data_IF_637151636643
#
_entry.id   IF_637151636643
#
_cell.length_a   1.000
_cell.length_b   1.000
_cell.length_c   1.000
_cell.angle_alpha   90.00
_cell.angle_beta   90.00
_cell.angle_gamma   90.00
#
_symmetry.space_group_name_H-M   'P 1'
#
loop_
_entity.id
_entity.type
_entity.pdbx_description
1 polymer ?
#
# COMPACT_ATOMS: atom_id res chain seq x y z
N UNK A 1 57.55 42.96 -26.30
CA UNK A 1 58.97 42.23 -25.93
C UNK A 1 59.21 41.34 -25.07
N UNK A 2 59.64 40.67 -24.59
CA UNK A 2 60.11 39.87 -23.61
C UNK A 2 59.14 39.25 -22.29
N UNK A 3 58.92 38.36 -22.12
CA UNK A 3 59.41 37.14 -22.65
C UNK A 3 58.63 35.96 -21.39
N UNK A 4 57.52 35.00 -21.59
CA UNK A 4 56.72 34.45 -20.70
C UNK A 4 57.53 33.06 -20.03
N UNK A 5 57.72 33.14 -18.95
CA UNK A 5 58.61 31.57 -17.85
C UNK A 5 57.08 30.71 -17.79
N UNK A 6 56.48 29.59 -18.19
CA UNK A 6 55.70 28.67 -17.65
C UNK A 6 56.86 27.62 -16.78
N UNK A 7 55.45 27.50 -15.54
CA UNK A 7 55.97 26.70 -14.57
C UNK A 7 54.93 25.23 -14.94
N UNK A 8 55.13 23.97 -14.71
CA UNK A 8 54.39 22.91 -14.93
C UNK A 8 53.99 22.69 -14.00
N UNK A 9 52.83 22.37 -12.84
CA UNK A 9 52.08 21.93 -12.26
C UNK A 9 51.46 20.84 -12.27
N UNK A 10 52.19 19.66 -12.12
CA UNK A 10 51.31 18.17 -12.53
C UNK A 10 50.22 18.09 -11.96
N UNK A 11 49.18 17.78 -12.36
CA UNK A 11 47.34 17.60 -11.93
C UNK A 11 47.51 16.10 -10.91
N UNK A 12 47.16 16.09 -9.79
CA UNK A 12 46.89 15.22 -9.12
C UNK A 12 45.51 14.37 -9.48
N UNK A 13 45.48 13.46 -10.38
CA UNK A 13 44.01 12.83 -10.62
C UNK A 13 43.70 12.42 -9.32
N UNK A 14 42.67 12.80 -8.99
CA UNK A 14 41.85 12.32 -7.54
C UNK A 14 40.26 11.23 -8.00
N UNK A 15 40.98 10.12 -8.05
CA UNK A 15 39.98 9.05 -8.32
C UNK A 15 39.11 9.01 -7.39
N UNK A 16 37.69 9.67 -7.54
CA UNK A 16 36.72 9.98 -6.74
C UNK A 16 35.76 8.57 -6.96
N UNK A 17 36.42 7.66 -5.45
CA UNK A 17 35.19 6.13 -5.28
C UNK A 17 33.94 7.29 -5.39
N UNK A 18 33.28 6.61 -6.33
CA UNK A 18 31.97 6.98 -6.50
C UNK A 18 31.16 5.31 -5.32
N UNK A 19 31.02 6.13 -4.29
CA UNK A 19 30.14 5.61 -3.36
C UNK A 19 28.64 4.87 -4.33
N UNK A 20 28.73 4.39 -4.45
CA UNK A 20 27.08 3.18 -4.83
C UNK A 20 26.54 3.11 -3.84
N UNK A 21 25.57 4.26 -3.18
CA UNK A 21 24.44 4.81 -2.60
C UNK A 21 23.88 2.75 -2.53
N UNK A 22 23.78 1.88 -1.94
CA UNK A 22 22.92 0.86 -2.26
C UNK A 22 21.42 1.14 -1.60
N UNK A 23 20.42 1.98 -2.53
CA UNK A 23 19.44 2.06 -2.70
C UNK A 23 18.88 0.67 -3.03
N UNK A 24 17.54 0.36 -1.93
CA UNK A 24 16.75 -0.67 -2.53
C UNK A 24 15.78 -0.30 -4.06
N UNK A 25 16.59 -0.76 -4.65
CA UNK A 25 15.96 -0.38 -6.50
C UNK A 25 15.70 -1.74 -6.71
N UNK A 26 15.11 -2.83 -6.60
CA UNK A 26 14.94 -4.59 -6.15
C UNK A 26 14.62 -4.63 -7.54
N UNK A 27 13.66 -3.92 -8.56
CA UNK A 27 12.56 -3.87 -9.39
C UNK A 27 11.34 -4.77 -9.43
N UNK A 28 10.87 -4.29 -7.75
CA UNK A 28 9.70 -5.03 -7.10
C UNK A 28 8.54 -3.99 -7.01
N UNK A 29 7.45 -3.81 -6.95
CA UNK A 29 6.34 -2.96 -6.71
C UNK A 29 6.44 -1.93 -7.77
N UNK A 30 6.37 -2.42 -8.36
CA UNK A 30 6.38 -1.02 -10.10
C UNK A 30 4.87 -0.89 -9.86
N UNK A 31 4.24 -1.39 -9.29
CA UNK A 31 2.41 -0.76 -9.12
C UNK A 31 2.72 -1.11 -7.55
N UNK A 32 1.06 -0.57 -6.94
CA UNK A 32 1.28 -0.47 -5.58
C UNK A 32 0.75 -1.92 -5.30
N UNK A 33 1.18 -2.57 -4.37
CA UNK A 33 1.49 -4.18 -3.94
C UNK A 33 -0.68 -4.50 -3.94
N UNK A 34 -0.79 -5.52 -4.39
CA UNK A 34 -2.27 -6.45 -3.95
C UNK A 34 -2.49 -7.49 -3.68
N UNK A 35 -2.92 -7.72 -2.23
CA UNK A 35 -3.02 -9.03 -1.95
C UNK A 35 -4.31 -8.81 -0.80
N UNK A 36 -3.98 -9.47 0.19
CA UNK A 36 -4.27 -9.57 1.38
C UNK A 36 -3.80 -9.87 2.42
N UNK A 37 -4.13 -9.49 3.43
CA UNK A 37 -3.32 -9.59 4.97
C UNK A 37 -4.08 -9.97 6.45
N UNK A 38 -3.66 -10.64 7.19
CA UNK A 38 -4.58 -11.20 8.50
C UNK A 38 -5.31 -10.10 9.40
N UNK A 39 -4.26 -9.27 9.41
CA UNK A 39 -4.12 -8.28 10.69
C UNK A 39 -5.57 -7.35 11.07
N UNK A 40 -6.34 -6.72 10.27
CA UNK A 40 -7.27 -5.98 10.71
C UNK A 40 -8.67 -7.29 11.27
N UNK A 41 -8.79 -8.06 10.46
CA UNK A 41 -10.24 -9.10 10.55
C UNK A 41 -9.55 -10.25 10.90
N UNK A 42 -8.62 -10.51 11.70
CA UNK A 42 -8.33 -12.03 12.34
C UNK A 42 -7.25 -11.60 13.29
N UNK A 43 -6.44 -10.49 13.88
CA UNK A 43 -5.73 -9.55 14.79
C UNK A 43 -4.71 -11.24 15.45
N UNK A 44 -4.72 -10.94 16.35
CA UNK A 44 -4.13 -12.24 17.16
C UNK A 44 -4.74 -13.05 17.50
N UNK A 45 -5.83 -13.84 17.10
CA UNK A 45 -6.62 -14.66 17.23
C UNK A 45 -5.66 -16.10 17.53
N UNK A 46 -5.16 -16.48 18.43
CA UNK A 46 -4.09 -17.93 18.52
C UNK A 46 -4.94 -19.05 19.42
N UNK A 47 -5.65 -18.81 19.83
CA UNK A 47 -7.13 -19.90 20.33
C UNK A 47 -8.06 -20.83 19.01
N UNK A 48 -7.01 -22.01 18.39
CA UNK A 48 -7.30 -22.63 17.76
C UNK A 48 -8.11 -23.68 18.12
N UNK A 49 -8.49 -23.79 19.40
CA UNK A 49 -9.43 -24.80 19.93
C UNK A 49 -11.01 -24.06 19.91
N UNK A 50 -11.04 -22.85 20.42
CA UNK A 50 -12.37 -21.88 20.21
C UNK A 50 -12.50 -21.34 18.83
N UNK A 51 -11.62 -20.73 18.11
CA UNK A 51 -11.90 -20.22 17.05
C UNK A 51 -11.14 -20.56 15.30
N UNK A 52 -11.43 -22.32 15.16
CA UNK A 52 -10.59 -22.97 14.67
C UNK A 52 -10.50 -22.14 12.97
N UNK A 53 -11.54 -21.52 12.66
CA UNK A 53 -11.80 -21.22 11.50
C UNK A 53 -11.19 -19.97 10.97
N UNK A 54 -10.58 -19.05 11.80
CA UNK A 54 -10.15 -17.30 12.66
C UNK A 54 -9.00 -17.28 13.35
N UNK A 55 -8.28 -18.88 14.23
CA UNK A 55 -6.87 -18.52 14.61
C UNK A 55 -5.86 -18.35 13.49
N UNK A 56 -5.22 -17.99 13.84
CA UNK A 56 -3.18 -17.36 12.71
C UNK A 56 -2.84 -18.91 12.92
N UNK A 57 -2.98 -19.67 11.69
CA UNK A 57 -2.43 -20.64 12.04
C UNK A 57 -2.62 -21.13 9.87
N UNK A 58 -1.60 -22.38 9.15
CA UNK A 58 -1.48 -22.53 8.57
C UNK A 58 -2.76 -22.95 7.61
N UNK A 59 -4.17 -23.31 7.91
CA UNK A 59 -4.82 -23.49 7.60
C UNK A 59 -5.71 -22.35 7.30
N UNK A 60 -5.81 -21.20 8.01
CA UNK A 60 -6.89 -20.20 7.76
C UNK A 60 -5.82 -19.34 6.32
N UNK A 61 -4.39 -18.96 6.10
CA UNK A 61 -3.24 -18.78 5.07
C UNK A 61 -3.95 -19.83 3.81
N UNK A 62 -3.91 -20.97 3.84
CA UNK A 62 -4.38 -22.31 3.06
C UNK A 62 -5.78 -21.76 2.59
N UNK A 63 -6.68 -21.72 3.28
CA UNK A 63 -8.11 -21.28 2.96
C UNK A 63 -8.04 -19.98 2.37
N UNK A 64 -7.41 -18.76 2.30
CA UNK A 64 -7.28 -17.69 2.00
C UNK A 64 -6.82 -17.89 0.78
N UNK A 65 -5.56 -18.55 0.69
CA UNK A 65 -5.23 -18.83 -0.76
C UNK A 65 -5.88 -19.45 -1.73
N UNK A 66 -6.19 -20.56 -1.40
CA UNK A 66 -7.64 -21.35 -2.08
C UNK A 66 -8.85 -20.80 -2.66
N UNK A 67 -9.01 -19.45 -2.18
CA UNK A 67 -10.04 -18.21 -1.93
C UNK A 67 -9.57 -17.32 -2.61
N UNK A 68 -8.54 -16.51 -2.49
CA UNK A 68 -7.94 -16.02 -3.90
C UNK A 68 -7.82 -16.52 -4.95
N UNK A 69 -7.77 -17.22 -5.21
CA UNK A 69 -7.75 -18.15 -7.21
C UNK A 69 -9.41 -18.64 -7.01
N UNK A 70 -9.89 -19.42 -6.54
CA UNK A 70 -11.52 -19.80 -6.98
C UNK A 70 -12.40 -18.70 -6.76
N UNK A 71 -12.34 -17.69 -6.14
CA UNK A 71 -13.41 -16.81 -6.11
C UNK A 71 -12.71 -15.45 -6.81
N UNK A 72 -11.60 -15.58 -8.16
CA UNK A 72 -11.26 -14.74 -8.94
C UNK A 72 -10.69 -13.07 -8.33
N UNK A 73 -10.25 -13.34 -7.16
CA UNK A 73 -9.24 -11.76 -6.54
C UNK A 73 -7.88 -12.06 -7.54
N UNK A 74 -7.14 -13.45 -7.94
CA UNK A 74 -6.09 -13.34 -8.33
C UNK A 74 -6.10 -13.02 -9.37
N UNK A 75 -6.90 -13.77 -10.47
CA UNK A 75 -7.26 -12.65 -11.80
C UNK A 75 -7.88 -10.88 -11.89
N UNK A 76 -8.27 -10.82 -10.77
CA UNK A 76 -8.18 -9.22 -10.49
C UNK A 76 -6.74 -8.78 -10.54
N UNK A 77 -6.01 -9.43 -9.98
CA UNK A 77 -4.26 -8.45 -9.43
C UNK A 77 -3.93 -9.37 -8.09
N UNK A 78 -4.92 -9.42 -7.09
CA UNK A 78 -4.64 -9.66 -5.64
C UNK A 78 -3.50 -11.11 -5.66
N UNK A 79 -2.15 -11.18 -5.59
CA UNK A 79 -1.18 -11.49 -5.54
C UNK A 79 -0.71 -12.33 -4.30
N UNK A 80 -0.72 -11.39 -2.88
CA UNK A 80 -0.06 -11.29 -2.27
C UNK A 80 -0.85 -12.34 -1.05
N UNK A 81 -0.14 -12.95 -0.25
CA UNK A 81 -1.06 -13.45 0.82
C UNK A 81 0.12 -13.28 2.15
N UNK A 82 -0.33 -12.72 2.97
CA UNK A 82 0.52 -11.85 3.96
C UNK A 82 -0.44 -12.65 5.63
N UNK A 83 1.17 -13.42 6.21
CA UNK A 83 0.81 -13.28 7.72
C UNK A 83 1.22 -12.32 8.05
N UNK A 84 0.31 -11.59 9.18
CA UNK A 84 0.38 -10.58 9.76
C UNK A 84 0.96 -11.06 11.33
N UNK A 85 1.15 -10.31 12.28
CA UNK A 85 1.92 -10.94 13.91
C UNK A 85 1.02 -11.88 14.67
N UNK A 86 1.62 -12.70 15.63
CA UNK A 86 1.03 -13.69 16.21
C UNK A 86 1.11 -15.17 15.53
N UNK A 87 2.03 -15.35 14.59
CA UNK A 87 2.43 -16.56 13.84
C UNK A 87 3.51 -17.21 14.73
N UNK A 88 4.58 -16.82 15.91
CA UNK A 88 5.39 -16.94 16.13
C UNK A 88 5.39 -17.90 17.22
N UNK A 89 6.29 -18.72 17.80
CA UNK A 89 6.16 -19.75 19.40
C UNK A 89 6.82 -18.21 19.97
N UNK A 90 6.62 -17.82 21.70
CA UNK A 90 7.14 -17.09 22.35
C UNK A 90 7.88 -17.19 22.37
N UNK A 91 9.46 -17.84 22.00
CA UNK A 91 10.79 -17.83 21.95
C UNK A 91 11.23 -18.24 20.38
N UNK A 92 12.26 -17.94 20.70
CA UNK A 92 13.34 -18.36 19.40
C UNK A 92 13.80 -20.14 19.67
N UNK A 93 14.09 -20.80 18.54
CA UNK A 93 14.90 -21.86 18.78
C UNK A 93 16.25 -21.74 19.31
N UNK A 94 16.11 -22.50 20.42
CA UNK A 94 17.01 -22.52 21.43
C UNK A 94 19.04 -22.98 21.35
N UNK A 95 18.85 -23.75 20.28
CA UNK A 95 20.41 -23.55 19.39
C UNK A 95 20.75 -23.19 18.43
N UNK A 96 19.65 -22.60 17.19
CA UNK A 96 20.16 -21.99 16.09
C UNK A 96 19.61 -20.35 16.23
N UNK A 97 18.88 -20.08 17.49
CA UNK A 97 18.28 -18.63 17.59
C UNK A 97 17.14 -18.47 16.12
N UNK A 98 17.11 -19.23 15.40
CA UNK A 98 16.29 -19.12 14.18
C UNK A 98 14.83 -18.42 15.09
N UNK A 99 13.89 -17.60 14.28
CA UNK A 99 12.70 -17.39 15.06
C UNK A 99 11.60 -18.97 14.59
N UNK A 100 10.50 -19.18 15.49
CA UNK A 100 9.84 -20.46 14.86
C UNK A 100 8.60 -20.42 14.63
N UNK A 101 7.89 -20.93 13.61
CA UNK A 101 6.45 -20.34 13.81
C UNK A 101 5.36 -21.60 14.87
N UNK A 102 4.61 -21.13 15.27
CA UNK A 102 3.96 -21.85 16.31
C UNK A 102 3.36 -23.04 15.94
N UNK A 103 4.49 -24.01 16.44
CA UNK A 103 4.29 -25.88 15.71
C UNK A 103 3.05 -26.10 16.10
N UNK A 104 2.32 -26.04 16.82
CA UNK A 104 0.44 -25.95 16.88
C UNK A 104 0.05 -25.44 15.85
N UNK A 105 0.12 -24.81 15.15
CA UNK A 105 -0.51 -23.58 14.71
C UNK A 105 -0.12 -23.36 12.97
N UNK A 106 1.16 -24.05 12.72
CA UNK A 106 1.83 -24.10 11.80
C UNK A 106 2.61 -25.45 11.98
N UNK A 107 1.79 -26.69 12.31
CA UNK A 107 2.64 -27.87 12.08
C UNK A 107 3.63 -28.66 10.91
N UNK A 108 3.35 -27.86 10.20
CA UNK A 108 3.92 -28.32 8.44
C UNK A 108 5.41 -27.15 8.26
N UNK A 109 5.25 -26.09 9.55
CA UNK A 109 6.19 -25.24 9.04
C UNK A 109 5.75 -24.28 7.94
N UNK A 110 6.53 -23.30 7.39
CA UNK A 110 6.49 -22.23 6.83
C UNK A 110 6.88 -22.44 5.33
N UNK A 111 8.11 -23.17 4.97
CA UNK A 111 8.13 -23.82 3.57
C UNK A 111 7.18 -24.50 3.14
N UNK A 112 6.20 -25.33 3.83
CA UNK A 112 5.00 -26.06 3.22
C UNK A 112 3.82 -25.11 2.54
N UNK A 113 3.80 -23.76 4.02
CA UNK A 113 2.48 -22.82 3.41
C UNK A 113 3.34 -22.17 2.21
N UNK A 114 4.54 -21.74 2.01
CA UNK A 114 4.87 -21.22 1.22
C UNK A 114 4.75 -21.91 -0.18
N UNK A 115 5.56 -22.73 -0.48
CA UNK A 115 4.60 -24.04 -1.36
C UNK A 115 3.53 -24.32 -2.03
N UNK A 116 2.98 -24.31 -0.58
CA UNK A 116 1.03 -24.15 -1.04
C UNK A 116 0.39 -23.26 -2.03
N UNK A 117 1.28 -21.71 -1.42
CA UNK A 117 0.72 -20.23 -1.98
C UNK A 117 1.44 -20.21 -3.39
N UNK A 118 2.67 -21.07 -3.80
CA UNK A 118 3.54 -20.54 -5.00
C UNK A 118 2.54 -21.55 -5.91
N UNK A 119 2.22 -22.30 -5.49
CA UNK A 119 1.66 -24.23 -6.30
C UNK A 119 0.06 -23.34 -6.74
N UNK A 120 0.22 -22.18 -6.27
CA UNK A 120 -1.29 -21.31 -6.93
C UNK A 120 -0.96 -20.47 -7.79
N UNK A 121 0.28 -19.81 -7.57
CA UNK A 121 0.82 -18.67 -9.07
C UNK A 121 0.71 -17.29 -7.68
N UNK A 122 0.67 -17.73 -6.66
CA UNK A 122 0.55 -16.60 -5.47
C UNK A 122 1.98 -16.02 -4.71
N UNK A 123 2.15 -15.29 -4.12
CA UNK A 123 3.40 -14.74 -3.65
C UNK A 123 2.99 -15.03 -1.78
N UNK A 124 3.96 -15.39 -1.04
CA UNK A 124 4.00 -15.58 0.09
C UNK A 124 4.42 -14.35 1.21
N UNK A 125 3.49 -13.23 1.97
CA UNK A 125 4.19 -12.54 2.84
C UNK A 125 4.43 -12.63 3.79
N UNK A 126 4.91 -12.16 4.92
CA UNK A 126 5.28 -12.69 6.65
C UNK A 126 5.77 -11.23 7.26
N UNK A 127 5.14 -11.12 8.34
CA UNK A 127 5.71 -9.94 9.19
C UNK A 127 6.79 -10.30 9.81
N UNK A 128 7.52 -9.13 10.31
CA UNK A 128 8.46 -9.10 11.77
C UNK A 128 8.28 -7.86 12.56
N UNK A 129 8.34 -7.09 13.41
CA UNK A 129 9.08 -6.11 13.60
C UNK A 129 10.66 -5.96 14.26
N UNK A 130 11.02 -4.83 13.84
CA UNK A 130 12.10 -4.40 14.01
C UNK A 130 12.93 -4.18 15.60
N UNK A 131 12.20 -4.23 16.44
CA UNK A 131 12.47 -4.20 17.68
C UNK A 131 12.58 -5.60 18.70
N UNK A 132 13.15 -5.48 20.10
CA UNK A 132 13.46 -6.47 20.80
C UNK A 132 11.95 -7.53 20.77
N UNK A 133 10.79 -7.06 20.60
CA UNK A 133 9.47 -7.72 20.15
C UNK A 133 8.72 -7.51 19.41
N UNK A 134 7.83 -8.01 18.72
CA UNK A 134 6.76 -7.71 17.95
C UNK A 134 5.59 -6.79 18.63
N UNK A 135 4.80 -6.29 18.16
CA UNK A 135 3.80 -5.54 18.63
C UNK A 135 2.67 -6.18 19.96
N UNK A 136 2.65 -7.31 19.49
CA UNK A 136 1.92 -8.38 20.27
C UNK A 136 2.74 -9.52 21.08
N UNK A 137 3.90 -8.92 21.33
CA UNK A 137 4.83 -9.67 22.42
C UNK A 137 5.87 -10.80 21.78
N UNK A 138 5.76 -10.89 20.66
CA UNK A 138 6.71 -12.10 20.18
C UNK A 138 8.11 -11.59 19.99
N UNK A 139 8.70 -12.48 19.72
CA UNK A 139 10.55 -12.00 19.54
C UNK A 139 10.47 -11.25 17.94
N UNK A 140 11.12 -9.97 18.18
CA UNK A 140 11.68 -9.39 16.93
C UNK A 140 13.00 -9.53 16.54
N UNK A 141 13.04 -8.55 15.79
CA UNK A 141 14.36 -9.10 14.71
C UNK A 141 15.98 -8.46 15.21
N UNK A 142 15.53 -7.39 15.83
CA UNK A 142 16.57 -6.03 16.37
C UNK A 142 18.49 -6.95 16.76
N UNK A 143 18.03 -7.94 17.15
CA UNK A 143 19.28 -8.71 17.38
C UNK A 143 19.75 -9.66 16.72
N UNK A 144 18.94 -10.14 15.38
CA UNK A 144 19.16 -11.28 14.87
C UNK A 144 18.88 -10.79 12.97
N UNK A 145 18.78 -10.07 12.65
CA UNK A 145 18.34 -9.01 12.04
C UNK A 145 19.09 -9.67 10.32
N UNK A 146 20.42 -9.98 10.49
CA UNK A 146 20.85 -11.13 9.02
C UNK A 146 20.24 -12.52 9.33
N UNK A 147 20.62 -13.21 10.56
CA UNK A 147 19.94 -14.35 10.78
C UNK A 147 18.64 -14.44 10.21
N UNK A 148 17.39 -13.78 10.28
CA UNK A 148 16.19 -13.59 9.97
C UNK A 148 15.39 -13.32 8.78
N UNK A 149 16.49 -12.29 8.27
CA UNK A 149 16.55 -11.87 6.74
C UNK A 149 16.72 -13.32 5.78
N UNK A 150 17.86 -14.10 6.12
CA UNK A 150 18.45 -15.30 5.59
C UNK A 150 16.98 -16.28 5.80
N UNK A 151 16.80 -16.66 7.04
CA UNK A 151 15.48 -17.18 7.44
C UNK A 151 14.51 -17.21 6.75
N UNK A 152 13.92 -15.50 6.70
CA UNK A 152 12.91 -15.80 5.32
C UNK A 152 13.32 -15.99 4.09
N UNK A 153 14.51 -15.92 3.43
CA UNK A 153 14.59 -16.35 2.06
C UNK A 153 14.96 -17.68 1.98
N UNK A 154 15.53 -18.19 3.18
CA UNK A 154 15.10 -19.77 3.28
C UNK A 154 13.48 -20.43 3.37
N UNK A 155 12.93 -19.96 3.52
CA UNK A 155 11.59 -20.13 3.61
C UNK A 155 10.51 -19.19 2.57
N UNK A 156 11.29 -19.07 1.34
CA UNK A 156 10.71 -18.39 0.39
C UNK A 156 9.55 -17.38 0.51
N UNK A 157 9.63 -16.41 1.71
CA UNK A 157 8.91 -15.18 1.64
C UNK A 157 9.53 -13.95 0.10
N UNK A 158 7.89 -13.28 -0.17
CA UNK A 158 8.53 -12.90 -1.20
C UNK A 158 8.05 -11.31 -0.51
N UNK A 159 7.22 -11.20 0.05
CA UNK A 159 7.18 -9.44 0.89
C UNK A 159 7.28 -9.80 2.28
N UNK A 160 7.60 -8.29 3.07
CA UNK A 160 8.18 -8.71 4.53
C UNK A 160 7.78 -7.30 4.91
N UNK A 161 6.93 -7.65 6.06
CA UNK A 161 6.31 -6.20 6.39
C UNK A 161 7.11 -6.15 8.04
N UNK A 162 7.90 -5.34 8.33
CA UNK A 162 8.42 -4.63 9.34
C UNK A 162 8.11 -3.55 10.14
N UNK A 163 7.36 -4.34 11.32
CA UNK A 163 7.00 -3.32 12.06
C UNK A 163 7.70 -2.42 13.34
N UNK A 164 7.82 -1.53 14.24
CA UNK A 164 8.41 -1.23 14.40
C UNK A 164 8.12 -1.13 16.53
N UNK A 165 7.37 -1.69 16.97
CA UNK A 165 7.31 -1.94 18.07
C UNK A 165 8.82 -1.87 19.66
N UNK A 166 8.88 -1.62 20.52
CA UNK A 166 9.82 -2.15 21.47
C UNK A 166 11.48 -1.99 20.67
N UNK A 167 11.28 -0.42 20.16
CA UNK A 167 12.76 -0.21 19.57
C UNK A 167 12.67 1.38 19.87
N UNK A 168 14.09 1.79 20.00
CA UNK A 168 14.13 3.23 20.44
C UNK A 168 13.85 3.86 18.77
N UNK A 169 13.21 4.77 18.71
CA UNK A 169 12.72 5.92 17.67
C UNK A 169 14.19 6.31 16.95
N UNK A 170 15.51 6.67 17.75
CA UNK A 170 16.52 7.06 17.19
C UNK A 170 17.49 5.94 16.49
N UNK A 171 17.01 4.61 16.64
CA UNK A 171 18.00 3.72 15.80
C UNK A 171 17.30 3.51 14.97
N UNK A 172 15.92 3.60 14.75
CA UNK A 172 15.23 3.20 13.69
C UNK A 172 16.37 3.73 12.04
N UNK A 173 16.43 5.23 11.79
CA UNK A 173 17.12 5.60 10.89
C UNK A 173 18.46 4.76 10.41
N UNK A 174 18.88 4.25 10.90
CA UNK A 174 20.29 2.90 10.49
C UNK A 174 18.95 1.80 10.39
N UNK A 175 18.39 0.97 11.57
CA UNK A 175 17.61 -0.02 11.51
C UNK A 175 16.83 -0.88 10.11
N UNK A 176 16.05 0.52 9.99
CA UNK A 176 15.34 -0.11 8.52
C UNK A 176 16.30 -0.34 7.16
N UNK A 177 17.03 0.71 6.67
CA UNK A 177 17.89 0.47 6.01
C UNK A 177 18.78 -0.60 6.00
N UNK A 178 19.30 -0.80 7.68
CA UNK A 178 20.32 -2.17 7.90
C UNK A 178 19.72 -3.65 7.58
N UNK A 179 18.23 -3.52 7.65
CA UNK A 179 17.64 -4.42 7.45
C UNK A 179 17.03 -4.84 5.77
N UNK A 180 16.63 -3.77 5.31
CA UNK A 180 16.27 -3.72 3.79
C UNK A 180 17.18 -4.09 2.89
N UNK A 181 18.76 -3.78 3.43
CA UNK A 181 20.17 -4.43 3.25
C UNK A 181 19.92 -5.43 3.25
N UNK A 182 19.86 -5.71 4.47
CA UNK A 182 19.93 -8.03 4.81
C UNK A 182 18.97 -8.88 4.21
N UNK A 183 17.69 -8.05 3.78
CA UNK A 183 17.00 -9.06 2.70
C UNK A 183 17.73 -8.65 1.36
N UNK A 184 17.94 -7.85 0.62
CA UNK A 184 18.74 -7.73 -0.68
C UNK A 184 20.01 -8.94 -0.85
N UNK A 185 20.45 -8.73 0.52
CA UNK A 185 21.85 -9.53 0.69
C UNK A 185 21.51 -10.95 0.56
N UNK A 186 20.75 -11.36 0.90
CA UNK A 186 20.10 -13.10 0.66
C UNK A 186 19.92 -13.60 -1.23
N UNK A 187 20.04 -12.77 -1.82
CA UNK A 187 19.50 -12.71 -3.38
C UNK A 187 18.40 -13.78 -3.69
N UNK A 188 17.28 -13.37 -2.54
CA UNK A 188 15.82 -13.31 -2.99
C UNK A 188 14.77 -12.35 -3.46
N UNK A 189 14.23 -11.62 -4.18
CA UNK A 189 13.29 -10.71 -4.23
C UNK A 189 11.90 -10.30 -2.92
N UNK A 190 12.66 -9.87 -2.46
CA UNK A 190 11.37 -9.60 -1.47
C UNK A 190 10.90 -8.13 -1.50
N UNK A 191 9.56 -7.55 -1.25
CA UNK A 191 9.01 -6.59 -1.54
C UNK A 191 8.90 -6.09 0.19
N UNK A 192 9.52 -4.98 0.62
CA UNK A 192 9.73 -4.75 2.05
C UNK A 192 8.83 -3.24 2.21
N UNK A 193 8.19 -3.77 2.83
CA UNK A 193 6.79 -2.95 3.92
C UNK A 193 7.60 -2.54 5.16
N UNK A 194 7.41 -1.30 5.16
CA UNK A 194 8.07 -0.72 6.27
C UNK A 194 7.17 0.20 7.47
N UNK A 195 7.20 -0.18 8.66
CA UNK A 195 6.38 0.97 9.49
C UNK A 195 6.85 2.12 10.10
N UNK A 196 8.27 2.32 9.64
CA UNK A 196 9.17 3.20 9.95
C UNK A 196 8.29 4.50 9.89
N UNK A 197 7.89 4.88 9.11
CA UNK A 197 7.02 6.67 9.46
C UNK A 197 5.93 6.84 10.23
N UNK A 198 5.32 5.58 10.90
CA UNK A 198 4.39 5.74 11.57
C UNK A 198 4.84 5.95 12.76
N UNK A 199 5.86 5.04 13.27
CA UNK A 199 6.51 5.50 14.84
C UNK A 199 7.21 6.43 15.04
N UNK A 200 7.96 7.10 13.75
CA UNK A 200 8.45 8.70 13.65
C UNK A 200 7.49 9.58 13.98
N UNK A 201 6.34 9.72 12.98
CA UNK A 201 5.02 10.04 13.39
C UNK A 201 4.30 10.44 15.17
N UNK A 202 4.38 9.40 15.57
CA UNK A 202 3.77 9.05 16.86
C UNK A 202 4.80 9.74 17.98
N UNK A 203 5.44 9.46 17.68
CA UNK A 203 6.79 10.44 18.51
C UNK A 203 6.98 11.93 17.89
N UNK A 204 6.72 12.38 17.07
CA UNK A 204 6.44 13.67 16.97
C UNK A 204 7.96 14.09 16.04
N UNK A 205 8.49 13.29 15.25
CA UNK A 205 9.79 13.23 14.23
C UNK A 205 9.44 13.23 12.91
N UNK A 206 9.65 14.44 11.89
CA UNK A 206 9.85 13.97 10.79
C UNK A 206 10.21 13.42 10.17
N UNK A 207 9.29 12.22 9.09
CA UNK A 207 10.01 11.03 8.52
C UNK A 207 11.48 11.67 6.95
N UNK A 208 11.94 10.87 7.10
CA UNK A 208 13.04 11.08 5.51
C UNK A 208 12.60 10.44 4.60
N UNK A 209 11.44 11.18 3.56
CA UNK A 209 11.14 10.10 2.72
C UNK A 209 11.80 10.26 1.68
N UNK A 210 13.17 10.37 1.64
CA UNK A 210 14.16 9.98 0.60
C UNK A 210 14.76 9.67 1.10
N UNK A 211 15.12 9.11 1.93
CA UNK A 211 15.64 7.78 2.96
C UNK A 211 14.52 6.66 2.77
N UNK A 212 13.80 6.91 2.80
CA UNK A 212 12.50 5.51 2.72
C UNK A 212 12.38 5.36 1.75
N UNK A 213 12.12 6.11 0.51
CA UNK A 213 12.73 5.95 -0.93
C UNK A 213 13.69 4.94 -1.40
N UNK A 214 14.80 5.19 -0.85
CA UNK A 214 16.11 4.49 -1.00
C UNK A 214 15.96 3.21 -0.13
N UNK A 215 15.09 2.51 0.63
CA UNK A 215 15.35 1.66 1.69
C UNK A 215 13.83 0.92 1.79
N UNK A 216 12.69 1.30 1.09
CA UNK A 216 11.60 0.88 1.16
C UNK A 216 10.78 0.64 0.24
N UNK A 217 10.19 -0.28 -0.29
CA UNK A 217 9.29 -0.56 -1.04
C UNK A 217 7.49 0.18 -1.10
N UNK A 218 7.53 -0.19 0.16
CA UNK A 218 6.34 1.01 0.57
C UNK A 218 6.40 1.35 2.13
N UNK A 219 6.08 2.34 2.35
CA UNK A 219 6.02 2.59 4.22
C UNK A 219 4.17 3.08 4.61
N UNK A 220 3.94 2.49 5.90
CA UNK A 220 2.77 3.20 6.48
C UNK A 220 3.36 3.97 7.26
N UNK A 221 2.42 5.16 6.82
CA UNK A 221 2.36 7.08 7.33
C UNK A 221 1.78 7.28 8.40
N UNK A 222 0.73 6.59 9.04
CA UNK A 222 -0.20 6.96 10.15
C UNK A 222 -0.50 5.81 10.80
N UNK A 223 -1.44 5.92 11.83
CA UNK A 223 -2.16 4.81 12.55
C UNK A 223 -2.89 3.90 11.57
N UNK A 224 -2.84 2.12 12.79
CA UNK A 224 -3.33 1.40 12.06
C UNK A 224 -4.99 1.85 11.89
N UNK A 225 -5.77 1.22 10.77
CA UNK A 225 -6.84 1.33 10.47
C UNK A 225 -7.59 -0.16 11.33
N UNK A 226 -8.82 0.90 11.54
CA UNK A 226 -9.94 0.01 12.17
C UNK A 226 -11.17 -0.32 11.61
N UNK A 227 -12.14 -0.92 11.39
CA UNK A 227 -13.49 -1.06 11.09
C UNK A 227 -14.28 -0.32 11.15
N UNK A 228 -14.38 1.02 10.80
CA UNK A 228 -14.83 2.20 11.18
C UNK A 228 -15.14 3.41 10.05
N UNK A 229 -16.18 3.91 9.99
CA UNK A 229 -16.28 5.16 8.74
C UNK A 229 -15.36 5.99 9.67
N UNK A 230 -14.90 6.17 11.11
CA UNK A 230 -14.19 7.13 11.87
C UNK A 230 -12.34 7.31 11.67
N UNK A 231 -12.49 5.60 11.39
CA UNK A 231 -10.57 5.39 11.49
C UNK A 231 -10.24 5.59 9.86
N UNK A 232 -11.21 5.36 9.18
CA UNK A 232 -11.60 5.33 7.45
C UNK A 232 -10.63 6.93 7.19
N UNK A 233 -11.79 7.69 7.73
CA UNK A 233 -11.50 9.15 7.11
C UNK A 233 -10.87 10.43 8.23
N UNK A 234 -10.23 9.85 9.34
CA UNK A 234 -8.96 10.34 10.00
C UNK A 234 -7.88 10.28 8.72
N UNK A 235 -7.58 8.74 8.59
CA UNK A 235 -6.35 8.00 7.46
C UNK A 235 -6.90 9.05 6.48
N UNK A 236 -7.56 9.45 5.79
CA UNK A 236 -8.16 10.27 4.59
C UNK A 236 -7.67 11.83 4.91
N UNK A 237 -8.21 11.94 6.35
CA UNK A 237 -8.03 13.04 6.06
C UNK A 237 -6.65 13.83 6.64
N UNK A 238 -5.52 12.87 7.12
CA UNK A 238 -4.13 13.30 7.77
C UNK A 238 -3.56 13.05 6.46
N UNK A 239 -3.75 11.97 5.41
CA UNK A 239 -3.08 12.36 4.08
C UNK A 239 -3.52 13.66 2.90
N UNK A 240 -4.57 13.84 3.39
CA UNK A 240 -5.36 14.97 2.95
C UNK A 240 -4.25 16.68 3.82
N UNK A 241 -4.54 16.40 4.67
CA UNK A 241 -3.67 17.60 5.13
C UNK A 241 -2.17 17.69 5.21
N UNK A 242 -1.39 16.77 4.83
CA UNK A 242 0.27 16.53 4.67
C UNK A 242 0.46 16.10 3.29
N UNK A 243 -0.57 16.33 2.26
CA UNK A 243 -0.25 15.71 0.81
C UNK A 243 0.82 15.96 -0.16
N UNK A 244 1.25 17.60 0.83
CA UNK A 244 2.18 18.28 0.20
C UNK A 244 3.78 17.82 0.66
N UNK A 245 3.67 17.12 1.29
CA UNK A 245 4.86 16.49 2.07
C UNK A 245 4.92 14.96 1.31
N UNK A 246 3.25 14.80 1.18
CA UNK A 246 3.52 12.75 1.37
C UNK A 246 3.50 12.50 -0.32
N UNK A 247 2.67 13.12 -1.08
CA UNK A 247 2.21 12.74 -2.23
C UNK A 247 3.79 12.93 -2.73
N UNK A 248 4.56 13.58 -3.23
CA UNK A 248 5.73 14.09 -4.04
C UNK A 248 6.73 12.55 -4.18
N UNK A 249 6.42 11.96 -2.64
CA UNK A 249 7.57 10.69 -2.56
C UNK A 249 6.89 9.05 -3.11
N UNK A 250 5.47 9.38 -3.25
CA UNK A 250 5.11 7.88 -3.97
C UNK A 250 5.11 7.74 -5.14
N UNK A 251 5.98 6.74 -6.00
CA UNK A 251 5.91 6.03 -7.12
C UNK A 251 5.96 4.67 -7.30
N UNK A 252 6.78 4.29 -8.58
CA UNK A 252 7.22 3.22 -9.03
C UNK A 252 8.45 2.44 -8.24
N UNK A 253 8.01 1.04 -7.80
CA UNK A 253 8.98 0.66 -6.21
C UNK A 253 9.20 1.55 -4.88
N UNK A 254 8.52 2.56 -4.78
CA UNK A 254 8.02 2.99 -3.72
C UNK A 254 6.80 3.72 -3.29
N UNK A 255 6.15 3.00 -2.05
CA UNK A 255 4.71 3.57 -2.34
C UNK A 255 4.12 4.17 -1.04
N UNK A 256 3.23 5.32 -0.65
CA UNK A 256 2.68 5.72 0.53
C UNK A 256 1.50 5.01 0.84
N UNK A 257 1.78 3.91 2.44
CA UNK A 257 0.64 2.59 2.71
C UNK A 257 -0.38 3.48 3.65
N UNK A 258 -1.75 4.16 3.17
CA UNK A 258 -2.32 4.48 4.17
C UNK A 258 -3.18 3.10 5.06
N UNK A 259 -2.62 1.75 5.01
CA UNK A 259 -3.02 1.12 5.72
C UNK A 259 -4.14 0.25 4.58
N UNK A 260 -4.44 -1.25 5.33
CA UNK A 260 -5.10 -2.38 4.69
C UNK A 260 -7.16 -1.54 4.42
N UNK A 261 -7.84 -2.40 3.11
CA UNK A 261 -8.81 -2.53 2.90
C UNK A 261 -9.49 -2.79 3.78
N UNK A 262 -10.99 -2.51 4.15
CA UNK A 262 -12.15 -3.18 5.29
C UNK A 262 -12.95 -3.53 4.47
N UNK A 263 -13.11 -3.62 3.63
CA UNK A 263 -13.95 -4.17 2.61
C UNK A 263 -14.69 -5.59 2.77
N UNK A 264 -16.04 -5.58 3.10
CA UNK A 264 -16.55 -7.13 3.27
C UNK A 264 -16.47 -7.31 4.94
N UNK A 265 -15.80 -6.65 5.84
CA UNK A 265 -15.70 -6.73 7.21
C UNK A 265 -17.71 -6.10 7.81
N UNK A 266 -17.39 -5.42 8.58
CA UNK A 266 -18.40 -4.81 9.69
C UNK A 266 -18.81 -3.80 9.40
N UNK A 267 -17.98 -2.91 9.75
CA UNK A 267 -17.83 -1.33 10.41
C UNK A 267 -18.24 -0.31 8.96
N UNK A 268 -18.04 -0.77 7.66
CA UNK A 268 -18.19 0.03 6.78
C UNK A 268 -19.54 -0.42 6.03
N UNK A 269 -20.32 0.42 5.45
CA UNK A 269 -21.61 0.53 4.63
C UNK A 269 -21.37 0.07 3.13
N UNK A 270 -21.91 -0.17 1.61
CA UNK A 270 -21.91 -0.54 0.75
C UNK A 270 -21.32 0.68 0.28
N UNK A 271 -21.56 1.82 0.79
CA UNK A 271 -21.12 3.14 -0.12
C UNK A 271 -20.02 3.50 0.70
N UNK A 272 -19.75 3.51 1.69
CA UNK A 272 -18.26 3.21 2.40
C UNK A 272 -17.42 2.74 2.07
N UNK A 273 -17.66 1.64 1.35
CA UNK A 273 -16.61 0.55 0.87
C UNK A 273 -16.40 0.62 -0.92
N UNK A 274 -17.44 1.55 -1.20
CA UNK A 274 -16.78 2.10 -2.91
C UNK A 274 -16.08 3.43 -2.03
N UNK A 275 -16.31 4.27 -0.98
CA UNK A 275 -15.34 6.05 -1.44
C UNK A 275 -14.05 4.93 -0.66
N UNK A 276 -13.73 3.79 0.03
CA UNK A 276 -12.39 3.70 0.74
C UNK A 276 -11.71 3.28 -0.61
N UNK A 277 -12.42 2.66 -1.69
CA UNK A 277 -11.51 1.68 -2.69
C UNK A 277 -11.48 2.85 -3.49
N UNK A 278 -12.56 3.90 -3.91
CA UNK A 278 -12.09 5.36 -5.03
C UNK A 278 -10.85 5.52 -4.52
N UNK A 279 -10.89 6.37 -3.19
CA UNK A 279 -9.33 6.87 -2.34
C UNK A 279 -8.26 5.94 -2.57
N UNK A 280 -8.29 4.87 -1.81
CA UNK A 280 -7.28 4.16 -2.33
C UNK A 280 -6.13 4.33 -3.81
N UNK A 281 -7.81 3.64 -4.25
CA UNK A 281 -6.79 3.73 -6.07
C UNK A 281 -6.49 5.80 -6.26
N UNK A 282 -7.07 6.58 -5.88
CA UNK A 282 -6.71 7.85 -6.36
C UNK A 282 -5.23 7.84 -5.41
N UNK A 283 -5.09 8.00 -3.99
CA UNK A 283 -3.73 7.59 -3.50
C UNK A 283 -2.95 6.56 -4.05
N UNK A 284 -2.76 5.65 -5.06
CA UNK A 284 -2.23 4.43 -5.47
C UNK A 284 -1.58 3.98 -4.34
N UNK A 285 -2.01 3.60 -3.33
CA UNK A 285 -2.23 2.52 -2.61
C UNK A 285 -2.28 1.61 -2.76
N UNK A 286 -1.19 0.76 -1.94
CA UNK A 286 -1.28 -0.86 -1.67
C UNK A 286 -2.88 -1.05 -1.48
N UNK A 287 -3.39 -1.99 -2.62
CA UNK A 287 -4.81 -2.93 -2.30
C UNK A 287 -4.88 -3.93 -1.82
N UNK A 288 -4.42 -3.95 0.31
CA UNK A 288 -4.24 -5.14 0.47
C UNK A 288 -5.10 -5.19 1.61
N UNK A 289 -6.39 -5.94 1.49
CA UNK A 289 -7.31 -6.75 1.62
C UNK A 289 -7.02 -7.62 3.35
N UNK A 290 -8.01 -6.87 4.28
CA UNK A 290 -7.96 -7.81 5.48
C UNK A 290 -9.30 -8.12 5.86
N UNK A 291 -10.00 -9.31 5.34
CA UNK A 291 -11.48 -9.88 5.55
C UNK A 291 -11.61 -11.01 5.46
N UNK A 292 -12.58 -12.14 5.89
CA UNK A 292 -12.66 -12.99 5.50
C UNK A 292 -13.18 -13.31 4.45
N UNK A 293 -12.45 -13.66 3.30
CA UNK A 293 -13.17 -13.99 2.08
C UNK A 293 -14.08 -14.98 1.71
N UNK A 294 -14.27 -15.75 2.67
CA UNK A 294 -15.87 -16.71 2.24
C UNK A 294 -16.54 -16.37 2.55
N UNK A 295 -16.85 -15.38 3.15
CA UNK A 295 -17.69 -14.31 4.11
C UNK A 295 -18.41 -13.06 3.46
N UNK A 296 -16.97 -12.64 2.50
CA UNK A 296 -17.64 -11.27 1.43
C UNK A 296 -18.60 -11.49 0.57
N UNK A 297 -19.48 -10.29 0.78
CA UNK A 297 -20.77 -10.53 0.26
C UNK A 297 -20.76 -10.24 -1.31
N UNK A 298 -21.53 -10.38 -2.18
CA UNK A 298 -21.42 -10.27 -4.15
C UNK A 298 -20.91 -8.84 -4.47
N UNK A 299 -22.09 -7.94 -3.89
CA UNK A 299 -21.39 -6.49 -3.87
C UNK A 299 -20.62 -5.46 -3.73
N UNK A 300 -19.97 -6.50 -2.05
CA UNK A 300 -18.64 -6.39 -2.04
C UNK A 300 -17.41 -6.34 -2.68
N UNK A 301 -17.50 -7.56 -3.05
CA UNK A 301 -16.92 -8.45 -4.08
C UNK A 301 -16.61 -8.03 -5.46
N UNK A 302 -17.87 -7.56 -6.08
CA UNK A 302 -17.56 -6.93 -7.34
C UNK A 302 -16.92 -5.34 -7.01
N UNK A 303 -16.63 -4.70 -5.82
CA UNK A 303 -16.12 -3.50 -5.63
C UNK A 303 -14.68 -3.59 -5.66
N UNK A 304 -14.49 -5.17 -4.81
CA UNK A 304 -12.79 -4.89 -4.69
C UNK A 304 -12.41 -5.97 -6.25
N UNK A 305 -12.92 -6.43 -6.75
CA UNK A 305 -12.71 -6.84 -8.47
C UNK A 305 -12.88 -5.97 -8.84
N UNK A 306 -13.36 -4.60 -9.34
CA UNK A 306 -13.86 -3.92 -10.37
C UNK A 306 -12.82 -3.51 -11.08
N UNK A 307 -12.40 -4.17 -12.32
CA UNK A 307 -11.27 -3.85 -13.26
C UNK A 307 -10.63 -2.45 -13.53
N UNK A 308 -12.43 -1.64 -13.55
CA UNK A 308 -11.94 0.27 -14.35
C UNK A 308 -10.88 0.85 -13.13
N UNK A 309 -11.54 0.23 -12.07
CA UNK A 309 -11.02 1.07 -10.71
C UNK A 309 -9.78 0.19 -10.55
N UNK A 310 -8.77 -0.90 -10.52
CA UNK A 310 -7.96 -1.59 -10.48
C UNK A 310 -7.17 -1.04 -10.89
N UNK A 311 -7.31 -0.26 -12.70
CA UNK A 311 -6.76 -0.02 -13.17
C UNK A 311 -6.33 2.00 -13.15
N UNK A 312 -7.33 2.05 -12.42
CA UNK A 312 -6.68 3.80 -11.91
C UNK A 312 -5.36 3.25 -10.98
N UNK A 313 -5.67 2.47 -9.76
CA UNK A 313 -4.90 2.15 -8.97
C UNK A 313 -3.66 1.70 -9.51
N UNK A 314 -3.37 0.69 -10.54
CA UNK A 314 -2.01 -0.01 -11.06
C UNK A 314 -1.96 0.92 -12.07
N UNK A 315 -2.42 2.26 -12.66
CA UNK A 315 -1.78 2.89 -13.40
C UNK A 315 -0.46 3.04 -13.99
N UNK A 316 0.18 3.13 -14.48
CA UNK A 316 2.04 3.14 -15.06
C UNK A 316 2.32 4.31 -14.74
N UNK A 317 1.56 5.52 -14.51
CA UNK A 317 2.69 6.10 -14.32
C UNK A 317 2.60 6.38 -12.74
N UNK A 318 2.17 6.26 -12.05
CA UNK A 318 2.75 5.45 -10.45
C UNK A 318 2.93 7.23 -9.99
N UNK A 319 1.28 7.90 -10.16
CA UNK A 319 1.37 9.73 -9.80
C UNK A 319 0.73 9.28 -8.45
N UNK A 320 0.47 9.06 -7.25
CA UNK A 320 -0.31 9.14 -6.23
C UNK A 320 -0.97 10.80 -6.58
N UNK A 321 -2.54 10.65 -6.40
CA UNK A 321 -3.27 11.74 -6.52
C UNK A 321 -3.71 12.49 -5.31
N UNK A 322 -4.23 13.60 -5.38
CA UNK A 322 -4.82 14.21 -3.82
C UNK A 322 -5.38 15.03 -3.85
N UNK A 323 -5.86 15.83 -2.99
CA UNK A 323 -7.05 16.26 -2.37
C UNK A 323 -7.18 18.00 -3.45
N UNK A 324 -7.75 18.27 -4.26
CA UNK A 324 -8.11 19.01 -5.07
C UNK A 324 -8.76 20.47 -4.32
N UNK A 325 -9.72 20.02 -3.76
CA UNK A 325 -11.15 21.39 -3.44
C UNK A 325 -11.61 20.15 -2.24
N UNK A 326 -12.53 20.75 -1.66
CA UNK A 326 -13.62 20.84 -0.68
C UNK A 326 -14.48 22.18 -0.77
N UNK A 327 -16.38 21.83 -1.41
CA UNK A 327 -17.22 22.22 -0.93
C UNK A 327 -18.20 22.09 -0.83
N UNK A 328 -18.89 22.54 0.14
CA UNK A 328 -20.62 21.95 0.76
C UNK A 328 -20.33 20.79 1.12
N UNK A 329 -19.32 20.26 2.02
CA UNK A 329 -18.70 19.21 2.49
C UNK A 329 -18.87 18.14 1.33
N UNK A 330 -18.22 18.11 0.27
CA UNK A 330 -18.05 17.40 -0.84
C UNK A 330 -16.50 17.85 -1.33
N UNK A 331 -15.91 16.82 -0.89
CA UNK A 331 -14.19 16.66 -1.25
C UNK A 331 -14.38 16.58 -2.95
N UNK A 332 -12.94 16.77 -3.77
CA UNK A 332 -12.82 16.28 -4.62
C UNK A 332 -10.96 16.01 -4.71
N UNK A 333 -11.52 14.98 -5.17
CA UNK A 333 -9.79 14.41 -5.42
C UNK A 333 -9.40 13.35 -6.69
N UNK A 334 -8.43 14.04 -7.53
CA UNK A 334 -7.90 13.41 -8.48
C UNK A 334 -6.60 12.90 -8.38
N UNK A 335 -6.59 11.86 -9.42
CA UNK A 335 -5.20 11.56 -9.99
C UNK A 335 -4.93 11.49 -11.70
N UNK A 336 -3.59 11.85 -11.65
CA UNK A 336 -3.20 11.85 -13.64
C UNK A 336 -3.03 10.40 -13.20
N UNK A 337 -3.84 9.89 -14.83
CA UNK A 337 -3.64 8.59 -15.13
C UNK A 337 -3.48 8.29 -16.51
N UNK A 338 -3.19 7.22 -17.05
CA UNK A 338 -2.69 7.09 -18.59
C UNK A 338 -4.55 7.18 -19.32
N UNK A 339 -4.44 7.38 -20.44
CA UNK A 339 -3.51 7.57 -21.19
C UNK A 339 -3.27 9.39 -21.17
N UNK A 340 -1.96 9.74 -21.81
CA UNK A 340 -1.69 10.74 -21.84
C UNK A 340 -1.39 11.03 -23.42
N UNK A 341 -1.77 12.75 -23.49
CA UNK A 341 -2.25 12.60 -25.03
C UNK A 341 -0.44 13.19 -25.92
N UNK A 342 -0.61 13.42 -27.13
CA UNK A 342 0.81 13.62 -27.57
C UNK A 342 1.60 15.11 -26.92
N UNK A 343 0.31 15.76 -26.68
CA UNK A 343 0.82 17.40 -26.43
C UNK A 343 1.14 17.36 -25.01
N UNK A 344 1.22 16.43 -24.38
CA UNK A 344 1.26 16.51 -22.79
C UNK A 344 0.05 16.59 -21.82
N UNK A 345 -1.02 16.46 -22.05
CA UNK A 345 -2.01 16.01 -21.20
C UNK A 345 -2.53 15.29 -20.42
N UNK A 346 -2.97 15.20 -19.47
CA UNK A 346 -2.71 13.75 -18.46
C UNK A 346 -4.12 13.43 -18.95
N UNK A 347 -4.67 12.14 -18.82
CA UNK A 347 -6.19 11.65 -18.48
C UNK A 347 -6.20 11.56 -16.80
N UNK A 348 -7.60 12.00 -15.85
CA UNK A 348 -7.75 11.76 -14.70
C UNK A 348 -8.53 10.66 -14.06
N UNK A 349 -8.58 10.10 -13.67
CA UNK A 349 -9.33 9.83 -12.25
C UNK A 349 -9.91 10.90 -11.38
N UNK A 350 -11.19 11.13 -11.19
CA UNK A 350 -12.17 11.85 -10.08
C UNK A 350 -12.55 11.21 -9.57
N UNK A 351 -12.22 11.35 -7.88
CA UNK A 351 -13.39 11.13 -6.89
C UNK A 351 -14.21 12.47 -6.16
N UNK A 352 -15.48 12.05 -6.16
CA UNK A 352 -16.54 13.05 -5.13
C UNK A 352 -16.58 12.60 -4.38
N UNK A 353 -16.23 13.09 -3.49
CA UNK A 353 -16.53 12.14 -1.88
C UNK A 353 -17.28 12.67 -0.88
N UNK A 354 -18.92 12.43 -0.33
CA UNK A 354 -19.64 12.99 0.17
C UNK A 354 -18.90 13.05 1.75
N UNK A 355 -19.08 14.36 2.59
CA UNK A 355 -18.63 14.25 3.89
C UNK A 355 -20.03 14.39 4.78
N UNK A 356 -21.20 14.59 4.15
CA UNK A 356 -21.75 14.58 4.34
C UNK A 356 -22.91 13.67 5.23
N UNK A 357 -23.81 13.42 6.04
CA UNK A 357 -24.39 12.71 6.81
C UNK A 357 -25.97 12.72 6.80
N UNK A 358 -26.37 14.07 5.77
CA UNK A 358 -27.69 14.00 5.92
C UNK A 358 -28.18 13.27 5.28
N UNK A 359 -29.70 12.54 5.05
CA UNK A 359 -29.90 11.67 4.50
C UNK A 359 -30.23 11.40 2.76
N UNK A 360 -29.55 12.31 1.90
CA UNK A 360 -29.93 12.12 0.66
C UNK A 360 -28.66 12.71 -0.37
N UNK A 361 -29.11 11.99 -1.64
CA UNK A 361 -27.77 12.27 -2.39
C UNK A 361 -27.84 13.64 -2.84
N UNK A 362 -26.59 14.25 -2.75
CA UNK A 362 -26.05 15.67 -2.68
C UNK A 362 -25.83 16.07 -4.54
N UNK A 363 -26.40 17.35 -4.47
CA UNK A 363 -26.54 17.55 -5.80
C UNK A 363 -25.56 18.79 -6.24
N UNK A 364 -24.09 18.47 -6.79
CA UNK A 364 -22.44 19.20 -6.84
C UNK A 364 -22.72 19.50 -8.29
N UNK A 365 -22.61 21.11 -8.80
CA UNK A 365 -21.91 21.26 -9.79
C UNK A 365 -20.93 22.14 -9.85
N UNK A 366 -19.74 21.65 -10.90
CA UNK A 366 -18.20 21.96 -11.14
C UNK A 366 -18.22 22.36 -12.54
N UNK A 367 -17.58 23.26 -13.40
CA UNK A 367 -16.83 23.59 -14.39
C UNK A 367 -15.71 22.75 -14.23
N UNK A 368 -15.21 22.02 -15.53
CA UNK A 368 -14.30 21.01 -15.18
C UNK A 368 -13.09 21.83 -15.36
N UNK A 369 -12.77 22.64 -16.00
CA UNK A 369 -11.64 24.08 -15.36
C UNK A 369 -11.76 23.59 -13.65
N UNK A 370 -12.91 24.00 -12.87
CA UNK A 370 -12.47 24.00 -11.67
C UNK A 370 -11.80 22.50 -11.15
N UNK A 371 -12.23 21.70 -11.17
CA UNK A 371 -11.55 20.70 -11.55
C UNK A 371 -10.00 19.95 -11.77
N UNK A 372 -9.35 21.36 -12.30
CA UNK A 372 -8.21 21.36 -12.67
C UNK A 372 -7.82 20.66 -13.96
N UNK A 373 -8.95 20.60 -15.01
CA UNK A 373 -9.00 20.28 -16.28
C UNK A 373 -9.28 20.60 -17.69
N UNK A 374 -8.04 21.00 -18.25
CA UNK A 374 -7.62 22.36 -18.89
C UNK A 374 -7.42 21.54 -20.13
N UNK A 375 -6.91 20.33 -20.77
CA UNK A 375 -7.54 19.85 -21.99
C UNK A 375 -8.09 20.79 -23.11
N UNK A 376 -7.70 21.79 -23.94
CA UNK A 376 -8.58 21.92 -24.61
C UNK A 376 -9.42 21.53 -25.61
N UNK A 377 -9.00 20.24 -25.93
CA UNK A 377 -10.19 18.92 -26.67
C UNK A 377 -10.86 18.48 -25.79
N UNK A 378 -11.13 18.60 -24.68
CA UNK A 378 -12.02 18.11 -23.64
C UNK A 378 -11.57 16.56 -23.12
N UNK A 379 -12.45 16.39 -22.41
CA UNK A 379 -12.50 14.71 -22.08
C UNK A 379 -13.56 13.48 -22.37
N UNK A 380 -13.08 12.42 -22.62
CA UNK A 380 -14.16 11.52 -22.75
C UNK A 380 -14.60 11.04 -21.28
N UNK A 381 -15.92 10.96 -20.45
CA UNK A 381 -15.79 10.83 -19.47
C UNK A 381 -16.80 9.60 -18.86
N UNK A 382 -16.12 8.38 -18.21
CA UNK A 382 -17.21 7.03 -17.45
C UNK A 382 -17.04 7.15 -16.39
N UNK A 383 -18.24 6.99 -15.53
CA UNK A 383 -18.24 6.15 -14.49
C UNK A 383 -17.46 5.06 -14.19
N UNK A 384 -16.99 4.65 -13.12
CA UNK A 384 -15.82 3.79 -13.06
C UNK A 384 -16.35 2.70 -12.01
N UNK A 385 -17.86 2.78 -11.28
CA UNK A 385 -18.77 2.40 -10.66
C UNK A 385 -19.74 1.62 -11.68
N UNK A 386 -20.08 2.14 -12.71
CA UNK A 386 -21.31 1.82 -13.70
C UNK A 386 -20.85 1.80 -15.05
N UNK A 387 -20.31 0.63 -15.71
CA UNK A 387 -19.26 0.55 -16.77
C UNK A 387 -20.45 0.83 -17.77
N UNK A 388 -21.36 0.78 -18.03
CA UNK A 388 -22.67 1.42 -18.81
C UNK A 388 -22.95 2.86 -19.18
N UNK A 389 -22.45 3.40 -17.96
CA UNK A 389 -22.48 4.58 -17.85
C UNK A 389 -21.24 5.32 -18.55
N UNK A 390 -21.24 5.79 -19.83
CA UNK A 390 -20.68 6.76 -20.51
C UNK A 390 -21.70 8.10 -20.61
N UNK A 391 -20.59 9.31 -20.23
CA UNK A 391 -21.14 10.63 -19.49
C UNK A 391 -21.04 11.67 -20.94
N UNK A 392 -20.06 10.95 -21.63
CA UNK A 392 -19.87 11.92 -22.63
C UNK A 392 -18.66 12.63 -22.82
N UNK A 393 -18.57 13.65 -23.64
CA UNK A 393 -17.26 14.83 -24.03
C UNK A 393 -17.90 15.88 -22.76
N UNK A 394 -16.95 16.17 -22.37
CA UNK A 394 -16.98 17.82 -21.52
C UNK A 394 -15.38 18.28 -21.84
N UNK A 395 -15.48 19.52 -22.76
CA UNK A 395 -14.74 20.25 -22.52
C UNK A 395 -14.44 21.32 -20.84
N UNK A 396 -13.20 22.32 -21.12
CA UNK A 396 -13.03 22.94 -19.48
C UNK A 396 -14.08 23.60 -19.77
N UNK A 397 -15.05 24.42 -20.31
CA UNK A 397 -15.76 25.80 -19.84
C UNK A 397 -17.27 24.37 -18.96
N UNK A 398 -16.95 23.18 -19.64
CA UNK A 398 -18.75 22.28 -19.95
C UNK A 398 -18.84 22.30 -18.23
N UNK A 399 -20.27 22.23 -17.85
CA UNK A 399 -20.41 22.08 -16.38
C UNK A 399 -20.75 20.42 -16.49
N UNK A 400 -20.22 20.14 -15.44
CA UNK A 400 -20.25 18.56 -14.62
C UNK A 400 -20.78 18.62 -13.27
N UNK A 401 -21.94 17.68 -13.40
CA UNK A 401 -22.56 17.73 -12.40
C UNK A 401 -22.70 16.11 -11.91
N UNK A 402 -22.75 16.17 -10.57
CA UNK A 402 -22.82 14.09 -9.76
C UNK A 402 -23.63 15.06 -9.20
N UNK A 403 -24.14 13.64 -8.53
CA UNK A 403 -25.11 13.24 -7.10
C UNK A 403 -24.30 12.30 -6.36
N UNK A 404 -24.17 12.57 -5.31
CA UNK A 404 -22.66 11.49 -4.14
C UNK A 404 -23.89 11.71 -3.07
N UNK A 405 -23.89 9.95 -2.92
CA UNK A 405 -24.38 9.94 -1.50
C UNK A 405 -23.86 10.14 -0.06
N UNK A 406 -24.64 9.87 0.86
CA UNK A 406 -23.69 11.06 2.41
C UNK A 406 -23.05 9.50 2.43
N UNK A 407 -21.84 10.04 2.95
CA UNK A 407 -20.33 9.55 2.98
C UNK A 407 -20.29 8.28 2.16
N UNK A 408 -20.16 8.79 0.97
CA UNK A 408 -20.14 8.06 -0.08
C UNK A 408 -19.63 8.46 -1.12
N UNK A 409 -19.50 8.06 -2.58
CA UNK A 409 -18.20 8.72 -3.24
C UNK A 409 -18.82 8.08 -4.88
N UNK A 410 -19.13 8.94 -5.73
CA UNK A 410 -18.96 8.85 -7.15
C UNK A 410 -17.74 9.12 -7.97
N UNK A 411 -17.65 7.89 -8.68
CA UNK A 411 -15.83 8.06 -9.62
C UNK A 411 -15.40 7.93 -10.81
N UNK A 412 -15.04 9.01 -11.37
CA UNK A 412 -14.78 8.95 -12.94
C UNK A 412 -13.64 8.99 -13.75
N UNK A 413 -13.64 8.43 -14.82
CA UNK A 413 -12.55 8.36 -15.47
C UNK A 413 -12.79 9.57 -16.74
N UNK A 414 -12.19 11.01 -16.46
CA UNK A 414 -11.87 11.81 -17.44
C UNK A 414 -10.53 11.51 -18.61
N UNK A 415 -10.77 11.07 -20.10
CA UNK A 415 -9.94 9.90 -20.85
C UNK A 415 -9.66 11.60 -21.53
N UNK A 416 -8.48 11.93 -21.60
CA UNK A 416 -8.19 13.30 -22.30
C UNK A 416 -8.13 12.89 -24.37
N UNK A 417 -8.85 13.85 -24.85
CA UNK A 417 -8.85 13.81 -26.17
C UNK A 417 -7.70 14.13 -26.79
#
# INVERSE_FOLDING_TARGET
MYGTWGVFLGGILLLQVLQLSMGLDNGLALKPPMGWMSWERFRCITDCKLYPDECISEKLFQRHADLLVSEGYADAGYEYVIIDDCWLEKNRDNDTQKLVPDRKRFPNGLNALSDHIHNQGLKFGLYQDYGTNTCAGYPGVIKHMKLDAQTFADWDVDYVKLDGCYANISDMASGYPEFGRLLNETGRPMVYSCSWPAYQEDAGEMPDYESLKQHCNLWRNWDDIEDSLESLMQIIDYFAKNQDRIQPHGGPGHWNDPDMLLLGNYGLSYDQSKLQMAIWAIMAAPLIMSNDLAAVRPEIKAILQNRAVIAVDQDELGIQGRRVLSRNQIEVWKRPITPVTKSGHHSYAVAFVSRRDDGAPYRIPFTVKELGLTNPKGYNVQDLYDASSKLGVFQSESQFITRVNPNGVTFYKFTAL
#
